data_IF_047870766869
#
_entry.id   IF_047870766869
#
_cell.length_a   1.000
_cell.length_b   1.000
_cell.length_c   1.000
_cell.angle_alpha   90.00
_cell.angle_beta   90.00
_cell.angle_gamma   90.00
#
_symmetry.space_group_name_H-M   'P 1'
#
loop_
_entity.id
_entity.type
_entity.pdbx_description
1 polymer ?
#
# COMPACT_ATOMS: atom_id res chain seq x y z
N UNK A 1 -1.94 3.24 18.74
CA UNK A 1 -0.75 3.57 18.97
C UNK A 1 -1.02 5.27 17.66
N UNK A 2 -0.12 6.03 18.52
CA UNK A 2 0.02 7.33 17.91
C UNK A 2 0.95 7.80 16.78
N UNK A 3 1.21 7.28 15.70
CA UNK A 3 1.24 7.79 14.73
C UNK A 3 1.26 9.78 14.26
N UNK A 4 0.55 10.02 15.30
CA UNK A 4 0.11 11.29 15.20
C UNK A 4 -1.54 11.43 13.96
N UNK A 5 -1.57 10.48 13.20
CA UNK A 5 -2.98 10.10 12.28
C UNK A 5 -4.12 9.58 13.32
N UNK A 6 -5.16 10.07 12.77
CA UNK A 6 -6.56 9.50 13.46
C UNK A 6 -6.93 8.71 12.17
N UNK A 7 -5.72 7.41 12.05
CA UNK A 7 -6.63 5.88 11.28
C UNK A 7 -8.05 6.02 11.52
N UNK A 8 -8.89 5.65 12.56
CA UNK A 8 -10.29 5.43 12.57
C UNK A 8 -10.89 6.89 11.75
N UNK A 9 -10.63 7.88 11.71
CA UNK A 9 -11.23 8.72 10.72
C UNK A 9 -10.95 8.64 9.36
N UNK A 10 -9.61 7.96 9.16
CA UNK A 10 -9.38 7.94 7.61
C UNK A 10 -10.20 6.70 6.97
N UNK A 11 -10.36 5.72 8.23
CA UNK A 11 -11.04 4.04 7.69
C UNK A 11 -12.66 5.20 7.68
N UNK A 12 -12.92 5.60 8.19
CA UNK A 12 -13.88 5.91 8.24
C UNK A 12 -14.85 6.67 6.62
N UNK A 13 -13.48 7.51 6.54
CA UNK A 13 -13.77 8.52 5.35
C UNK A 13 -13.89 7.27 3.96
N UNK A 14 -12.89 6.49 3.97
CA UNK A 14 -12.69 5.29 3.17
C UNK A 14 -13.92 4.82 3.13
N UNK A 15 -14.63 4.00 4.51
CA UNK A 15 -15.96 3.65 4.21
C UNK A 15 -16.98 4.24 3.72
N UNK A 16 -16.97 5.14 4.13
CA UNK A 16 -18.50 6.45 3.78
C UNK A 16 -18.24 7.18 2.59
N UNK A 17 -17.16 6.93 1.93
CA UNK A 17 -16.68 7.93 0.66
C UNK A 17 -17.73 8.04 -0.38
N UNK A 18 -18.22 8.67 -1.21
CA UNK A 18 -18.90 9.10 -2.18
C UNK A 18 -18.72 8.70 -3.62
N UNK A 19 -19.72 7.68 -4.27
CA UNK A 19 -19.53 7.06 -5.77
C UNK A 19 -18.07 5.85 -5.57
N UNK A 20 -17.98 5.28 -5.34
CA UNK A 20 -17.04 4.46 -4.69
C UNK A 20 -16.55 3.37 -5.88
N UNK A 21 -15.45 3.84 -6.68
CA UNK A 21 -15.09 2.67 -7.82
C UNK A 21 -14.45 1.41 -7.27
N UNK A 22 -14.43 1.00 -6.13
CA UNK A 22 -13.94 -0.25 -5.72
C UNK A 22 -15.02 -0.39 -4.49
N UNK A 23 -15.28 -1.89 -4.53
CA UNK A 23 -16.45 -2.68 -3.23
C UNK A 23 -15.35 -3.20 -2.53
N UNK A 24 -15.20 -2.01 -1.46
CA UNK A 24 -14.01 -2.78 -0.29
C UNK A 24 -15.29 -4.02 0.22
N UNK A 25 -16.59 -4.40 1.38
CA UNK A 25 -16.95 -4.35 1.95
C UNK A 25 -16.70 -3.38 3.08
N UNK A 26 -16.51 -4.20 4.61
CA UNK A 26 -16.24 -3.14 5.90
C UNK A 26 -15.02 -3.64 6.00
N UNK A 27 -14.33 -2.59 6.14
CA UNK A 27 -12.76 -2.08 6.68
C UNK A 27 -12.26 -1.98 8.04
N UNK A 28 -11.65 -2.65 9.12
CA UNK A 28 -11.55 -2.13 10.16
C UNK A 28 -9.96 -2.20 10.33
N UNK A 29 -9.34 -2.17 11.88
CA UNK A 29 -7.99 -2.45 11.87
C UNK A 29 -7.49 -4.06 12.14
N UNK A 30 -8.46 -5.15 12.34
CA UNK A 30 -8.20 -6.23 11.24
C UNK A 30 -7.31 -6.37 10.49
N UNK A 31 -7.57 -5.77 9.43
CA UNK A 31 -7.04 -5.58 7.90
C UNK A 31 -5.45 -5.49 7.69
N UNK A 32 -4.96 -6.00 6.74
CA UNK A 32 -3.53 -5.75 6.40
C UNK A 32 -3.89 -4.06 5.62
N UNK A 33 -3.13 -3.06 5.62
CA UNK A 33 -2.97 -1.95 5.48
C UNK A 33 -2.01 -1.05 6.35
N UNK A 34 -1.87 -0.66 5.07
CA UNK A 34 -0.81 1.08 5.52
C UNK A 34 -1.32 2.39 4.66
N UNK A 35 -1.03 3.30 5.61
CA UNK A 35 -1.06 4.90 4.90
C UNK A 35 0.19 5.24 4.16
N UNK A 36 -0.06 5.81 2.99
CA UNK A 36 1.20 6.64 2.55
C UNK A 36 0.98 8.15 2.79
N UNK A 37 1.66 9.43 2.85
CA UNK A 37 1.96 10.71 2.61
C UNK A 37 2.00 10.98 0.97
N UNK A 38 0.77 11.25 0.31
CA UNK A 38 1.37 11.61 -1.31
C UNK A 38 1.73 13.09 -1.18
N UNK A 39 1.88 13.96 0.12
CA UNK A 39 2.76 15.19 -0.37
C UNK A 39 4.40 15.22 -0.26
N UNK A 40 4.69 13.88 0.38
CA UNK A 40 5.97 13.89 0.45
C UNK A 40 6.62 13.12 -0.67
N UNK A 41 8.25 13.61 -0.81
CA UNK A 41 8.85 13.26 -2.43
C UNK A 41 8.85 11.58 -2.09
N UNK A 42 8.71 10.50 -3.63
CA UNK A 42 8.33 9.34 -3.42
C UNK A 42 7.63 8.57 -2.65
N UNK A 43 6.15 9.61 -1.83
CA UNK A 43 4.94 8.48 -1.49
C UNK A 43 5.35 7.52 -0.52
N UNK A 44 6.06 8.24 0.95
CA UNK A 44 6.49 7.53 2.10
C UNK A 44 4.98 6.81 2.61
N UNK A 45 5.14 5.97 3.78
CA UNK A 45 4.18 4.87 4.30
C UNK A 45 4.72 6.04 5.67
N UNK A 46 3.84 6.25 6.41
CA UNK A 46 3.20 7.29 7.32
C UNK A 46 2.39 6.47 8.24
N UNK A 47 2.03 5.20 7.94
CA UNK A 47 1.54 4.59 9.40
C UNK A 47 1.47 2.95 8.65
N UNK A 48 1.16 1.72 9.21
CA UNK A 48 1.27 0.48 8.73
C UNK A 48 0.33 -0.33 10.10
N UNK A 49 -0.28 -1.19 9.84
CA UNK A 49 -1.26 -1.82 10.47
C UNK A 49 -0.55 -3.69 11.10
N UNK A 50 -0.70 -4.03 11.83
CA UNK A 50 0.07 -4.85 12.75
C UNK A 50 -0.10 -6.17 11.69
N UNK A 51 -1.50 -6.17 10.96
CA UNK A 51 -1.48 -7.50 10.01
C UNK A 51 -0.69 -7.21 8.77
N UNK A 52 -0.64 -5.91 8.40
CA UNK A 52 0.26 -5.63 7.69
C UNK A 52 1.57 -6.36 8.17
N UNK A 53 2.49 -6.32 8.77
CA UNK A 53 3.85 -6.59 9.26
C UNK A 53 3.76 -8.15 9.52
N UNK A 54 2.74 -8.63 9.69
CA UNK A 54 2.94 -10.05 9.82
C UNK A 54 2.87 -10.83 8.89
N UNK A 55 1.99 -10.28 7.75
CA UNK A 55 1.62 -10.85 6.53
C UNK A 55 3.12 -10.47 6.10
N UNK A 56 3.77 -9.44 5.99
CA UNK A 56 4.65 -9.79 4.75
C UNK A 56 5.89 -10.12 5.36
N UNK A 57 6.14 -10.26 7.06
CA UNK A 57 7.19 -10.28 7.86
C UNK A 57 8.27 -8.95 7.99
N UNK A 58 7.61 -7.52 7.69
CA UNK A 58 8.90 -6.85 7.80
C UNK A 58 8.11 -5.94 9.10
N UNK A 59 9.13 -5.39 9.79
CA UNK A 59 8.83 -4.84 11.26
C UNK A 59 8.41 -3.47 10.66
N UNK A 60 7.72 -2.61 11.88
CA UNK A 60 7.21 -1.70 11.98
C UNK A 60 8.41 -0.61 11.22
N UNK A 61 9.75 -0.77 11.97
CA UNK A 61 10.97 0.19 12.09
C UNK A 61 11.35 -0.36 10.52
N UNK A 62 11.09 -1.23 9.20
CA UNK A 62 11.72 -1.31 8.65
C UNK A 62 11.02 -1.00 7.25
N UNK A 63 9.66 -0.69 7.76
CA UNK A 63 8.63 -0.38 6.83
C UNK A 63 8.26 1.00 6.59
N UNK A 64 8.42 1.66 8.15
CA UNK A 64 7.92 3.34 7.75
C UNK A 64 9.09 4.46 6.94
N UNK A 65 8.57 5.23 6.50
CA UNK A 65 9.75 6.25 5.47
C UNK A 65 10.06 5.45 4.44
N UNK A 66 9.18 4.87 3.85
CA UNK A 66 9.62 4.01 2.55
C UNK A 66 9.10 3.82 1.42
N UNK A 67 8.67 3.78 0.54
CA UNK A 67 7.86 3.66 -0.76
C UNK A 67 7.43 1.96 -0.87
N UNK A 68 6.16 1.76 -0.78
CA UNK A 68 5.76 0.01 -0.74
C UNK A 68 6.08 -0.41 -1.79
N UNK A 69 7.08 -0.09 -2.94
CA UNK A 69 7.95 -0.84 -4.12
C UNK A 69 8.40 -1.98 -3.33
N UNK A 70 8.91 -1.80 -1.81
CA UNK A 70 10.21 -3.06 -1.58
C UNK A 70 9.34 -4.29 -1.91
N UNK A 71 8.33 -4.58 -1.31
CA UNK A 71 7.24 -5.55 -1.48
C UNK A 71 7.33 -6.60 -3.21
N UNK A 72 7.98 -5.06 -4.21
CA UNK A 72 8.01 -5.71 -5.94
C UNK A 72 9.18 -6.28 -6.23
N UNK A 73 10.21 -6.42 -4.69
CA UNK A 73 11.23 -7.57 -4.94
C UNK A 73 11.91 -8.39 -3.82
N UNK A 74 12.21 -9.54 -4.10
CA UNK A 74 12.61 -10.41 -2.90
C UNK A 74 13.85 -9.74 -2.62
N UNK A 75 13.55 -9.80 -0.94
CA UNK A 75 14.90 -8.88 -0.32
C UNK A 75 14.69 -7.23 -0.24
N UNK A 76 13.55 -6.85 -0.79
CA UNK A 76 12.78 -5.28 -0.78
C UNK A 76 14.04 -4.66 -1.59
N UNK A 77 14.65 -4.99 -2.20
CA UNK A 77 15.49 -3.83 -3.12
C UNK A 77 15.08 -3.76 -4.05
N UNK A 78 13.89 -3.41 -4.52
CA UNK A 78 13.01 -2.59 -5.08
C UNK A 78 13.21 -0.97 -5.09
N UNK A 79 14.49 -0.09 -6.48
CA UNK A 79 14.51 0.98 -7.04
C UNK A 79 13.59 1.61 -7.28
N UNK A 80 13.54 2.99 -7.47
CA UNK A 80 12.62 4.35 -8.32
C UNK A 80 13.24 3.87 -9.53
N UNK A 81 12.11 3.86 -10.66
CA UNK A 81 12.56 3.51 -11.91
C UNK A 81 13.04 2.35 -12.43
N UNK A 82 13.73 1.76 -11.55
CA UNK A 82 14.09 0.31 -12.38
C UNK A 82 13.20 -0.89 -12.87
N UNK A 83 13.29 -1.49 -13.69
CA UNK A 83 12.52 -2.69 -14.42
C UNK A 83 12.38 -3.45 -12.99
N UNK A 84 11.04 -4.10 -12.97
CA UNK A 84 10.33 -5.37 -11.87
C UNK A 84 10.20 -6.32 -12.67
N UNK A 85 11.77 -7.22 -12.03
CA UNK A 85 11.63 -8.61 -12.79
C UNK A 85 10.75 -10.00 -12.61
N UNK A 86 10.12 -9.59 -11.53
CA UNK A 86 9.32 -10.34 -11.09
C UNK A 86 7.39 -9.74 -11.15
N UNK A 87 7.06 -8.20 -11.54
CA UNK A 87 6.22 -7.67 -11.68
C UNK A 87 5.69 -7.39 -13.04
N UNK A 88 4.47 -7.54 -13.10
CA UNK A 88 4.03 -6.92 -14.89
C UNK A 88 3.89 -5.82 -14.52
N UNK A 89 4.60 -4.60 -15.81
CA UNK A 89 5.07 -3.35 -16.39
C UNK A 89 3.46 -2.51 -16.17
N UNK A 90 2.84 -2.98 -16.38
CA UNK A 90 1.59 -2.66 -16.66
C UNK A 90 0.64 -2.58 -15.08
N UNK A 91 0.76 -3.66 -14.69
CA UNK A 91 0.76 -3.42 -13.35
C UNK A 91 0.51 -1.87 -12.64
N UNK A 92 2.27 -2.19 -12.25
CA UNK A 92 3.13 -0.73 -11.70
C UNK A 92 2.34 0.41 -12.41
N UNK A 93 2.54 0.60 -13.63
CA UNK A 93 2.21 1.31 -14.35
C UNK A 93 0.90 2.02 -13.85
N UNK A 94 -0.45 1.22 -13.95
CA UNK A 94 -1.50 1.07 -13.51
C UNK A 94 -1.56 2.02 -12.17
N UNK A 95 -0.42 1.48 -11.43
CA UNK A 95 -0.77 1.47 -9.71
C UNK A 95 -0.13 3.04 -9.66
N UNK A 96 1.32 3.63 -10.69
CA UNK A 96 1.41 5.03 -10.58
C UNK A 96 0.44 5.99 -11.08
N UNK A 97 -0.50 5.83 -12.27
CA UNK A 97 -1.30 6.30 -12.87
C UNK A 97 -2.74 6.71 -11.68
N UNK A 98 -3.13 5.47 -11.17
CA UNK A 98 -3.84 5.35 -10.24
C UNK A 98 -3.86 6.75 -8.84
N UNK A 99 -2.14 6.87 -8.11
CA UNK A 99 -1.93 7.48 -7.58
C UNK A 99 -1.90 9.19 -7.91
N UNK A 100 -1.38 9.37 -9.46
CA UNK A 100 -1.20 10.36 -10.30
C UNK A 100 -2.43 11.40 -10.00
N UNK A 101 -3.62 10.42 -10.27
CA UNK A 101 -4.82 10.98 -11.19
C UNK A 101 -5.58 11.07 -9.41
N UNK A 102 -5.37 10.38 -8.04
CA UNK A 102 -5.82 10.20 -7.01
C UNK A 102 -7.24 9.38 -7.44
N UNK A 103 -7.13 8.31 -8.12
CA UNK A 103 -8.38 7.36 -8.23
C UNK A 103 -7.91 6.15 -7.72
N UNK A 104 -9.21 5.59 -6.82
CA UNK A 104 -9.25 4.10 -6.84
C UNK A 104 -8.96 2.95 -8.02
N UNK A 105 -8.50 2.12 -7.28
CA UNK A 105 -7.91 0.39 -8.13
C UNK A 105 -8.19 -0.62 -6.96
N UNK A 106 -8.31 -1.73 -8.03
CA UNK A 106 -7.84 -2.66 -7.30
C UNK A 106 -7.52 -3.83 -8.75
N UNK A 107 -6.49 -4.53 -8.12
CA UNK A 107 -5.62 -5.58 -8.81
C UNK A 107 -5.17 -6.48 -8.22
N UNK A 108 -4.37 -7.20 -9.31
CA UNK A 108 -3.25 -8.26 -8.46
C UNK A 108 -1.73 -7.60 -8.77
N UNK A 109 -1.36 -8.15 -8.07
CA UNK A 109 0.59 -7.83 -7.83
C UNK A 109 1.29 -8.80 -7.36
N UNK A 110 2.18 -9.33 -8.09
CA UNK A 110 2.84 -10.34 -6.74
C UNK A 110 3.68 -9.47 -6.03
N UNK A 111 3.57 -9.78 -4.75
CA UNK A 111 4.74 -9.36 -3.84
C UNK A 111 5.76 -10.48 -3.26
N UNK A 112 6.83 -10.18 -2.41
CA UNK A 112 7.32 -10.85 -1.97
C UNK A 112 7.54 -10.69 0.01
N UNK A 113 7.22 -11.46 0.54
CA UNK A 113 7.93 -11.22 2.15
C UNK A 113 9.12 -11.32 1.96
N UNK A 114 9.62 -10.78 3.38
CA UNK A 114 11.05 -10.27 3.76
C UNK A 114 12.11 -11.57 3.63
N UNK A 115 11.63 -12.66 3.83
CA UNK A 115 12.07 -13.94 3.73
C UNK A 115 12.16 -14.45 2.45
N UNK A 116 11.85 -13.76 1.25
CA UNK A 116 11.29 -13.82 -0.02
C UNK A 116 10.62 -15.12 -0.70
N UNK A 117 9.83 -15.05 -0.17
CA UNK A 117 8.45 -16.25 -0.32
C UNK A 117 7.89 -15.51 -1.23
N UNK A 118 7.30 -15.27 -2.20
CA UNK A 118 6.83 -14.52 -3.35
C UNK A 118 4.81 -14.65 -2.69
N UNK A 119 3.98 -13.85 -3.01
CA UNK A 119 2.29 -14.19 -2.82
C UNK A 119 1.38 -13.31 -4.30
N UNK A 120 1.30 -13.29 -4.52
CA UNK A 120 -0.20 -12.37 -4.98
C UNK A 120 -0.81 -11.58 -3.78
N UNK A 121 -0.99 -10.60 -4.25
CA UNK A 121 -1.62 -9.26 -3.55
C UNK A 121 -2.89 -8.87 -3.92
N UNK A 122 -3.84 -8.67 -3.61
CA UNK A 122 -5.06 -8.28 -4.44
C UNK A 122 -5.06 -7.33 -3.58
N UNK A 123 -4.71 -5.61 -4.15
CA UNK A 123 -4.11 -4.88 -3.61
C UNK A 123 -5.20 -3.63 -4.14
N UNK A 124 -5.82 -3.10 -3.37
CA UNK A 124 -6.53 -1.56 -3.21
C UNK A 124 -5.80 -0.67 -2.85
N UNK A 125 -6.20 0.66 -3.67
CA UNK A 125 -5.71 1.42 -3.09
C UNK A 125 -7.23 2.84 -3.13
N UNK A 126 -7.07 3.58 -2.35
CA UNK A 126 -7.66 4.74 -1.92
C UNK A 126 -7.46 5.47 -1.87
N UNK A 127 -7.50 6.85 -2.25
CA UNK A 127 -7.47 8.05 -2.05
C UNK A 127 -8.20 8.46 -1.21
N UNK A 128 -7.94 9.01 -0.11
CA UNK A 128 -8.75 9.56 1.50
C UNK A 128 -8.79 11.07 1.26
N UNK A 129 -7.86 11.81 0.37
CA UNK A 129 -8.39 13.24 0.15
C UNK A 129 -7.48 14.16 1.50
N UNK A 130 -7.22 13.42 2.59
CA UNK A 130 -6.56 14.16 3.95
C UNK A 130 -5.30 14.25 4.10
#
# INVERSE_FOLDING_TARGET
CPSGFDVMSILLHVATRPKPKVHLGAIDCSVAFLLCDLRQPDTHIVYVSEPFTLLTGYFNAEIMGKNCRFLQAPGGKARKHSARKHVNKNTVEAMHRAVEKNEEIQLEVVNFKKEGTPFVNILTMIYSGH
#
